data_IF_548645799228
#
_entry.id   IF_548645799228
#
_cell.length_a   1.000
_cell.length_b   1.000
_cell.length_c   1.000
_cell.angle_alpha   90.00
_cell.angle_beta   90.00
_cell.angle_gamma   90.00
#
_symmetry.space_group_name_H-M   'P 1'
#
loop_
_entity.id
_entity.type
_entity.pdbx_description
1 polymer ?
#
# COMPACT_ATOMS: atom_id res chain seq x y z
N UNK A 1 -18.19 11.20 -0.65
CA UNK A 1 -19.20 10.81 0.16
C UNK A 1 -19.37 9.65 1.00
N UNK A 2 -19.29 9.76 2.31
CA UNK A 2 -19.21 8.93 3.46
C UNK A 2 -20.50 7.64 3.18
N UNK A 3 -20.49 6.76 3.07
CA UNK A 3 -21.70 5.61 3.07
C UNK A 3 -22.23 5.71 4.76
N UNK A 4 -23.84 5.45 5.02
CA UNK A 4 -24.45 5.49 5.95
C UNK A 4 -24.03 4.48 6.83
N UNK A 5 -23.66 3.01 5.98
CA UNK A 5 -23.15 2.14 6.38
C UNK A 5 -22.20 1.84 7.15
N UNK A 6 -21.14 2.74 7.27
CA UNK A 6 -19.89 2.44 7.90
C UNK A 6 -19.90 3.25 9.36
N UNK A 7 -19.79 2.72 10.15
CA UNK A 7 -19.46 3.37 11.36
C UNK A 7 -17.94 4.37 11.92
N UNK A 8 -17.69 4.67 11.39
CA UNK A 8 -16.82 5.95 10.87
C UNK A 8 -16.02 6.40 12.18
N UNK A 9 -17.25 6.76 13.26
CA UNK A 9 -16.38 7.02 14.68
C UNK A 9 -15.58 5.61 15.56
N UNK A 10 -16.73 4.74 15.55
CA UNK A 10 -16.22 2.85 16.14
C UNK A 10 -14.95 3.00 15.37
N UNK A 11 -14.93 2.86 14.27
CA UNK A 11 -13.00 2.50 13.48
C UNK A 11 -12.19 3.47 14.01
N UNK A 12 -12.61 5.08 14.07
CA UNK A 12 -11.79 5.81 14.30
C UNK A 12 -11.02 5.77 15.58
N UNK A 13 -12.09 5.31 16.50
CA UNK A 13 -11.92 5.10 18.26
C UNK A 13 -10.93 4.20 18.23
N UNK A 14 -11.08 2.82 17.47
CA UNK A 14 -10.21 1.65 17.41
C UNK A 14 -8.95 2.09 17.20
N UNK A 15 -8.89 2.88 16.10
CA UNK A 15 -7.49 3.27 15.71
C UNK A 15 -6.81 4.01 16.34
N UNK A 16 -7.38 4.67 17.04
CA UNK A 16 -6.48 5.76 18.44
C UNK A 16 -6.30 4.72 19.59
N UNK A 17 -6.49 3.81 19.38
CA UNK A 17 -6.07 2.54 20.60
C UNK A 17 -4.63 2.11 19.82
N UNK A 18 -4.89 1.55 18.98
CA UNK A 18 -3.54 0.84 18.27
C UNK A 18 -3.19 0.51 17.49
N UNK A 19 -3.88 1.58 16.56
CA UNK A 19 -3.80 1.60 15.15
C UNK A 19 -4.42 0.55 13.77
N UNK A 20 -5.12 -0.30 14.49
CA UNK A 20 -6.35 -1.20 13.81
C UNK A 20 -7.24 -0.79 14.57
N UNK A 21 -8.03 -1.22 13.16
CA UNK A 21 -10.13 -1.17 13.65
C UNK A 21 -10.32 -2.41 12.58
N UNK A 22 -11.37 -2.74 13.31
CA UNK A 22 -12.47 -4.13 12.58
C UNK A 22 -13.80 -3.77 12.52
N UNK A 23 -14.43 -3.40 11.66
CA UNK A 23 -15.95 -3.72 11.47
C UNK A 23 -16.60 -4.61 12.07
N UNK A 24 -15.85 -5.68 12.07
CA UNK A 24 -16.39 -6.84 13.17
C UNK A 24 -15.15 -7.30 13.58
N UNK A 25 -15.35 -7.71 14.83
CA UNK A 25 -14.75 -8.30 15.40
C UNK A 25 -13.68 -9.42 15.47
N UNK A 26 -12.72 -9.72 15.43
CA UNK A 26 -12.09 -10.88 15.23
C UNK A 26 -10.29 -10.88 16.15
N UNK A 27 -10.24 -11.41 16.89
CA UNK A 27 -8.88 -11.56 17.65
C UNK A 27 -7.51 -11.70 17.13
N UNK A 28 -7.79 -12.74 16.40
CA UNK A 28 -6.74 -13.27 15.49
C UNK A 28 -5.85 -12.74 14.54
N UNK A 29 -7.40 -11.70 13.57
CA UNK A 29 -6.31 -10.97 12.58
C UNK A 29 -6.51 -9.72 13.38
N UNK A 30 -6.97 -9.14 14.41
CA UNK A 30 -6.21 -7.81 14.61
C UNK A 30 -4.85 -7.91 15.46
N UNK A 31 -4.72 -9.29 15.80
CA UNK A 31 -3.27 -9.32 16.68
C UNK A 31 -2.18 -9.19 15.58
N UNK A 32 -2.57 -10.41 13.89
CA UNK A 32 -2.02 -10.49 12.81
C UNK A 32 -1.48 -9.06 12.20
N UNK A 33 -2.56 -8.24 12.38
CA UNK A 33 -2.46 -6.84 12.05
C UNK A 33 -1.57 -5.85 12.53
N UNK A 34 -1.80 -5.64 13.92
CA UNK A 34 -0.91 -5.22 15.32
C UNK A 34 0.14 -5.45 14.15
N UNK A 35 0.91 -6.91 14.51
CA UNK A 35 2.09 -7.76 14.09
C UNK A 35 2.71 -6.70 12.98
N UNK A 36 2.07 -6.63 11.75
CA UNK A 36 1.88 -6.10 10.28
C UNK A 36 2.10 -5.13 10.59
N UNK A 37 1.59 -4.37 11.35
CA UNK A 37 1.85 -2.32 11.70
C UNK A 37 3.10 -2.40 12.06
N UNK A 38 3.17 -3.29 13.42
CA UNK A 38 4.31 -2.81 13.84
C UNK A 38 5.65 -2.92 13.09
N UNK A 39 6.11 -4.11 12.15
CA UNK A 39 7.22 -4.43 11.23
C UNK A 39 6.76 -3.46 10.49
N UNK A 40 5.83 -2.54 9.95
CA UNK A 40 5.97 -1.57 8.83
C UNK A 40 6.39 -0.37 9.60
N UNK A 41 6.37 -0.21 10.84
CA UNK A 41 6.94 0.80 11.39
C UNK A 41 8.58 0.22 11.68
N UNK A 42 8.91 -0.66 11.93
CA UNK A 42 10.58 -1.13 11.81
C UNK A 42 11.13 -1.07 10.20
N UNK A 43 10.17 -0.92 9.32
CA UNK A 43 10.67 -0.47 8.20
C UNK A 43 10.97 0.90 7.48
N UNK A 44 10.77 1.31 8.66
CA UNK A 44 10.82 2.85 8.51
C UNK A 44 9.14 3.49 7.60
N UNK A 45 8.23 2.90 7.74
CA UNK A 45 7.04 3.50 6.88
C UNK A 45 6.17 4.41 8.13
N UNK A 46 6.41 4.49 9.12
CA UNK A 46 5.86 5.37 9.90
C UNK A 46 4.87 5.36 10.61
N UNK A 47 3.70 5.97 11.05
CA UNK A 47 2.43 5.67 11.44
C UNK A 47 1.53 4.79 10.24
N UNK A 48 0.93 4.15 10.30
CA UNK A 48 0.38 3.47 9.90
C UNK A 48 -1.16 2.54 10.38
N UNK A 49 -2.04 3.27 9.40
CA UNK A 49 -3.86 2.94 10.37
C UNK A 49 -4.11 1.56 9.28
N UNK A 50 -4.87 0.97 10.10
CA UNK A 50 -5.26 -0.26 9.74
C UNK A 50 -6.99 -0.33 9.51
N UNK A 51 -7.85 0.05 8.72
CA UNK A 51 -9.28 -0.11 9.24
C UNK A 51 -9.51 -1.67 8.09
N UNK A 52 -10.33 -2.31 8.41
CA UNK A 52 -10.80 -3.62 7.54
C UNK A 52 -12.43 -3.27 7.97
N UNK A 53 -13.12 -3.13 6.75
CA UNK A 53 -14.28 -3.40 6.14
C UNK A 53 -14.99 -5.32 5.96
N UNK A 54 -16.15 -5.13 6.67
CA UNK A 54 -16.53 -6.38 5.91
C UNK A 54 -16.96 -6.77 4.50
N UNK A 55 -17.33 -5.21 3.75
CA UNK A 55 -18.13 -5.41 2.68
C UNK A 55 -17.41 -4.61 2.25
N UNK A 56 -17.15 -3.94 0.96
CA UNK A 56 -16.89 -2.85 -0.13
C UNK A 56 -18.23 -1.74 0.14
N UNK A 57 -17.94 -0.53 0.13
CA UNK A 57 -19.05 -0.03 0.21
C UNK A 57 -19.65 -0.02 -1.29
N UNK A 58 -21.01 1.09 -1.61
CA UNK A 58 -21.82 0.51 -2.93
C UNK A 58 -20.89 1.07 -3.72
N UNK A 59 -20.03 2.09 -3.97
CA UNK A 59 -19.04 2.75 -4.85
C UNK A 59 -17.85 2.45 -4.36
N UNK A 60 -16.61 1.67 -4.79
CA UNK A 60 -15.37 1.74 -4.36
C UNK A 60 -14.71 2.69 -4.62
N UNK A 61 -15.26 4.21 -5.14
CA UNK A 61 -14.45 5.49 -4.67
C UNK A 61 -14.79 5.88 -3.58
N UNK A 62 -15.70 5.26 -3.02
CA UNK A 62 -16.13 5.79 -1.53
C UNK A 62 -14.78 5.13 -0.27
N UNK A 63 -14.45 4.07 -0.65
CA UNK A 63 -13.44 3.36 0.03
C UNK A 63 -12.30 4.33 0.74
N UNK A 64 -11.79 5.14 -0.29
CA UNK A 64 -10.94 6.66 -0.44
C UNK A 64 -11.19 7.32 0.26
N UNK A 65 -12.49 7.93 0.09
CA UNK A 65 -13.04 9.10 1.15
C UNK A 65 -13.20 8.60 2.85
N UNK A 66 -13.91 7.37 2.55
CA UNK A 66 -13.65 6.42 4.47
C UNK A 66 -11.97 6.92 4.85
N UNK A 67 -11.29 6.18 4.01
CA UNK A 67 -9.16 6.15 4.25
C UNK A 67 -9.35 7.62 4.39
N UNK A 68 -9.81 8.82 3.87
CA UNK A 68 -9.43 10.54 3.93
C UNK A 68 -10.35 10.71 5.37
N UNK A 69 -11.36 10.66 5.84
CA UNK A 69 -11.68 10.85 6.60
C UNK A 69 -11.48 10.10 7.94
N UNK A 70 -10.81 9.25 8.41
CA UNK A 70 -10.22 8.12 9.10
C UNK A 70 -9.08 8.43 9.67
N UNK A 71 -8.19 8.64 8.38
CA UNK A 71 -6.69 9.83 8.48
C UNK A 71 -6.91 11.10 9.42
N UNK A 72 -8.04 12.25 8.68
CA UNK A 72 -8.17 13.24 9.41
C UNK A 72 -8.97 13.59 10.84
N UNK A 73 -9.29 12.25 11.18
CA UNK A 73 -9.72 12.10 12.56
C UNK A 73 -8.95 11.67 13.51
N UNK A 74 -8.02 10.63 13.37
CA UNK A 74 -7.04 10.20 13.78
C UNK A 74 -5.37 10.65 13.97
N UNK A 75 -5.39 11.45 12.90
CA UNK A 75 -4.64 12.05 12.57
C UNK A 75 -2.97 11.46 11.80
N UNK A 76 -3.19 10.42 11.35
CA UNK A 76 -2.92 8.69 11.01
C UNK A 76 -2.25 9.49 9.57
N UNK A 77 -0.86 10.13 9.59
CA UNK A 77 -0.27 9.87 8.57
C UNK A 77 -0.41 9.32 7.08
N UNK A 78 -0.65 7.44 7.57
CA UNK A 78 -0.81 6.67 6.52
C UNK A 78 -2.27 5.74 6.80
N UNK A 79 -3.19 5.91 5.88
CA UNK A 79 -4.28 4.81 6.31
C UNK A 79 -4.98 3.89 5.25
N UNK A 80 -4.62 2.93 5.60
CA UNK A 80 -5.27 1.89 4.37
C UNK A 80 -6.54 0.84 5.25
N UNK A 81 -7.79 1.29 4.12
CA UNK A 81 -8.59 0.93 4.41
C UNK A 81 -8.63 -0.38 3.21
N UNK A 82 -9.65 -1.84 3.76
CA UNK A 82 -8.71 -3.03 3.49
C UNK A 82 -10.78 -3.72 3.55
N UNK A 83 -10.64 -4.46 2.31
CA UNK A 83 -12.43 -5.60 2.31
C UNK A 83 -11.45 -6.45 1.21
N UNK A 84 -12.40 -7.57 1.46
CA UNK A 84 -12.14 -8.45 0.69
C UNK A 84 -11.65 -8.40 -0.58
N UNK A 85 -10.67 -8.51 -1.74
CA UNK A 85 -10.36 -8.08 -3.08
C UNK A 85 -9.48 -7.22 -2.88
N UNK A 86 -9.93 -6.11 -2.41
CA UNK A 86 -9.30 -4.45 -2.55
C UNK A 86 -9.30 -4.15 -1.92
N UNK A 87 -8.57 -2.55 -1.66
CA UNK A 87 -7.80 -2.02 -0.59
C UNK A 87 -7.98 -0.47 -1.38
N UNK A 88 -8.14 0.54 -0.57
CA UNK A 88 -7.93 1.85 -0.59
C UNK A 88 -6.77 2.88 -0.02
N UNK A 89 -5.78 3.34 -0.09
CA UNK A 89 -4.44 3.54 0.44
C UNK A 89 -4.70 5.27 0.26
N UNK A 90 -4.40 5.98 1.64
CA UNK A 90 -4.15 7.47 1.69
C UNK A 90 -3.09 7.37 2.13
N UNK A 91 -2.45 8.63 1.98
CA UNK A 91 -0.79 9.25 2.70
C UNK A 91 -0.29 10.30 2.78
N UNK A 92 -0.08 11.45 3.60
CA UNK A 92 0.57 12.44 3.92
C UNK A 92 1.75 12.35 3.42
N UNK A 93 2.44 11.27 3.62
CA UNK A 93 4.12 10.88 3.68
C UNK A 93 4.61 10.26 2.36
N UNK A 94 3.45 9.61 1.60
CA UNK A 94 3.82 8.75 -0.03
C UNK A 94 3.39 9.50 -1.02
N UNK A 95 3.87 9.59 -2.24
CA UNK A 95 3.58 10.05 -3.10
C UNK A 95 2.13 9.18 -3.51
N UNK A 96 1.27 9.21 -4.65
CA UNK A 96 0.42 8.99 -5.01
C UNK A 96 1.35 7.70 -6.03
N UNK A 97 1.97 7.68 -6.62
CA UNK A 97 2.86 6.77 -7.65
C UNK A 97 3.33 5.58 -6.58
N UNK A 98 3.89 5.79 -5.55
CA UNK A 98 4.48 4.86 -4.52
C UNK A 98 3.73 4.11 -3.77
N UNK A 99 2.11 4.89 -3.46
CA UNK A 99 1.16 4.30 -2.99
C UNK A 99 0.58 3.20 -3.93
N UNK A 100 0.08 3.64 -5.29
CA UNK A 100 -0.11 2.51 -6.06
C UNK A 100 0.81 1.09 -6.66
N UNK A 101 1.71 1.54 -6.54
CA UNK A 101 2.84 0.34 -6.45
C UNK A 101 2.59 -0.93 -5.32
N UNK A 102 2.96 0.17 -3.91
CA UNK A 102 2.92 -0.91 -2.98
C UNK A 102 1.53 -1.52 -2.72
N UNK A 103 0.30 -0.57 -3.19
CA UNK A 103 -0.95 -1.25 -2.84
C UNK A 103 -0.91 -2.55 -3.76
N UNK A 104 -0.76 -3.27 -5.07
CA UNK A 104 -0.79 -4.23 -4.95
C UNK A 104 -1.09 -5.88 -4.09
N UNK A 105 0.12 -5.43 -3.17
CA UNK A 105 0.24 -6.65 -2.00
C UNK A 105 -1.46 -6.39 -1.08
N UNK A 106 -1.55 -5.60 -1.16
CA UNK A 106 -2.80 -5.52 -0.13
C UNK A 106 -3.78 -5.95 -1.24
N UNK A 107 -4.37 -6.03 -2.53
CA UNK A 107 -5.36 -6.50 -3.12
C UNK A 107 -5.07 -8.35 -3.59
N UNK A 108 -4.40 -8.57 -3.64
CA UNK A 108 -3.53 -9.98 -4.32
C UNK A 108 -3.19 -10.91 -3.26
N UNK A 109 -3.22 -10.38 -1.96
CA UNK A 109 -2.97 -11.39 -0.72
C UNK A 109 -3.89 -11.48 -0.19
N UNK A 110 -4.88 -12.95 -0.40
CA UNK A 110 -5.76 -12.97 0.95
C UNK A 110 -5.45 -13.02 1.94
N UNK A 111 -4.55 -13.25 2.94
CA UNK A 111 -3.97 -13.32 4.17
C UNK A 111 -3.24 -11.87 4.15
N UNK A 112 -4.23 -10.71 5.44
CA UNK A 112 -4.31 -9.82 5.60
C UNK A 112 -2.66 -8.71 6.15
N UNK A 113 -2.52 -9.47 7.03
CA UNK A 113 -1.33 -9.13 7.68
C UNK A 113 -0.34 -8.99 6.06
N UNK A 114 -0.25 -10.80 5.73
CA UNK A 114 1.05 -10.73 4.67
C UNK A 114 1.02 -9.86 3.61
N UNK A 115 -0.47 -9.17 3.70
CA UNK A 115 -0.43 -7.95 2.70
C UNK A 115 0.06 -6.75 2.81
N UNK A 116 -0.28 -6.27 4.44
CA UNK A 116 0.74 -5.49 5.08
C UNK A 116 2.17 -5.33 5.32
N UNK A 117 2.50 -6.47 4.96
CA UNK A 117 3.90 -6.58 5.36
C UNK A 117 4.72 -6.39 3.84
N UNK A 118 4.04 -6.92 2.77
CA UNK A 118 4.73 -6.59 1.25
C UNK A 118 4.53 -4.75 0.49
N UNK A 119 3.25 -4.45 1.31
CA UNK A 119 2.77 -3.42 1.49
C UNK A 119 3.96 -2.44 1.76
N UNK A 120 4.32 -2.82 3.13
CA UNK A 120 5.46 -1.74 3.87
C UNK A 120 6.97 -2.28 3.20
N UNK A 121 7.08 -3.25 2.28
CA UNK A 121 8.18 -3.45 2.13
C UNK A 121 8.18 -2.83 0.88
N UNK A 122 7.52 -2.82 -0.29
CA UNK A 122 7.16 -1.83 -1.37
C UNK A 122 7.22 -0.49 -0.83
N UNK A 123 6.93 -0.19 0.23
CA UNK A 123 7.08 1.17 0.63
C UNK A 123 8.56 1.95 0.80
N UNK A 124 9.23 0.61 2.10
CA UNK A 124 10.78 0.73 2.39
C UNK A 124 12.09 0.66 1.04
N UNK A 125 11.64 -0.07 0.07
CA UNK A 125 12.48 -0.12 -1.04
C UNK A 125 12.60 0.30 -2.34
N UNK A 126 11.54 1.35 -2.88
CA UNK A 126 11.13 1.62 -3.91
C UNK A 126 12.48 1.55 -4.65
N UNK A 127 12.17 1.04 -5.58
CA UNK A 127 12.98 0.46 -6.75
C UNK A 127 13.62 1.82 -7.58
N UNK A 128 14.79 1.71 -7.27
CA UNK A 128 15.27 2.95 -8.06
C UNK A 128 15.48 3.09 -9.60
N UNK A 129 14.26 3.74 -10.18
CA UNK A 129 13.30 3.26 -11.36
C UNK A 129 14.31 3.73 -12.43
N UNK A 130 15.17 4.67 -11.72
CA UNK A 130 15.73 6.12 -13.00
C UNK A 130 17.23 4.87 -12.68
N UNK A 131 17.82 4.21 -11.77
CA UNK A 131 18.73 3.36 -12.12
C UNK A 131 18.53 2.12 -12.66
N UNK A 132 17.14 2.06 -13.13
CA UNK A 132 16.82 0.34 -14.05
C UNK A 132 16.93 0.88 -15.30
N UNK A 133 16.37 2.22 -15.61
CA UNK A 133 15.85 2.86 -16.85
C UNK A 133 17.86 3.19 -17.54
N UNK A 134 18.25 3.86 -16.60
CA UNK A 134 19.76 3.65 -16.75
C UNK A 134 20.18 2.34 -17.48
N UNK A 135 20.18 1.52 -16.49
CA UNK A 135 21.14 0.19 -16.93
C UNK A 135 20.52 -0.57 -18.12
N UNK A 136 18.81 -0.26 -18.38
CA UNK A 136 18.21 -0.89 -19.41
C UNK A 136 19.03 -0.16 -20.91
N UNK A 137 19.25 1.31 -20.71
CA UNK A 137 19.81 2.18 -21.93
C UNK A 137 21.17 1.64 -21.86
N UNK A 138 22.17 1.33 -21.09
CA UNK A 138 23.37 0.76 -21.41
C UNK A 138 23.28 -0.77 -21.89
N UNK A 139 22.32 -1.47 -21.88
CA UNK A 139 22.01 -2.84 -22.62
C UNK A 139 21.85 -2.76 -23.94
N UNK A 140 20.86 -1.62 -24.08
CA UNK A 140 20.53 -1.22 -25.43
C UNK A 140 21.47 -0.81 -25.90
N UNK A 141 22.39 -0.01 -25.65
CA UNK A 141 23.39 0.83 -26.35
C UNK A 141 24.52 0.17 -26.22
N UNK A 142 24.87 -0.62 -25.53
CA UNK A 142 26.53 -2.28 -26.17
C UNK A 142 25.48 -2.95 -26.96
N UNK A 143 24.48 -3.44 -26.87
CA UNK A 143 23.51 -4.46 -28.03
C UNK A 143 23.99 -3.64 -29.57
N UNK A 144 23.61 -2.03 -29.64
CA UNK A 144 23.37 -1.67 -31.08
C UNK A 144 24.81 -1.54 -31.23
N UNK A 145 25.87 -1.22 -30.55
CA UNK A 145 27.28 -1.07 -30.68
C UNK A 145 27.66 -2.38 -31.05
N UNK A 146 27.87 -3.69 -30.68
CA UNK A 146 28.00 -4.98 -30.96
C UNK A 146 27.24 -4.99 -32.87
N UNK A 147 26.19 -5.23 -32.50
CA UNK A 147 25.38 -5.33 -34.10
C UNK A 147 26.20 -4.32 -35.22
N UNK A 148 26.91 -3.32 -34.76
CA UNK A 148 27.19 -2.29 -35.39
C UNK A 148 28.66 -2.16 -35.71
N UNK A 149 29.64 -3.33 -34.95
CA UNK A 149 30.74 -3.83 -35.34
C UNK A 149 31.00 -5.08 -36.02
N UNK A 150 29.81 -5.95 -35.91
CA UNK A 150 29.40 -6.93 -36.50
C UNK A 150 29.77 -6.69 -38.05
N UNK A 151 28.41 -5.63 -38.49
CA UNK A 151 27.89 -5.45 -39.72
C UNK A 151 29.52 -5.27 -40.52
N UNK A 152 30.46 -3.85 -39.83
CA UNK A 152 31.51 -3.61 -40.71
C UNK A 152 32.57 -4.40 -40.83
N UNK A 153 32.55 -5.80 -39.36
CA UNK A 153 33.41 -7.06 -40.05
C UNK A 153 33.44 -7.60 -41.00
N UNK A 154 32.23 -7.68 -41.72
CA UNK A 154 31.75 -8.27 -42.98
C UNK A 154 31.57 -7.68 -44.65
N UNK A 155 32.21 -6.26 -44.35
CA UNK A 155 32.13 -5.01 -45.13
C UNK A 155 33.73 -5.24 -45.25
#
# INVERSE_FOLDING_TARGET
>A
MVPESVNLSDLSEQLLVDGVALERDNDALHRDLMAARDYAASRGVGELGIAVLEAPPARLADMRDIAQELARDTGIATMVVKVPGTAAVVSTRYSRADLEKAQQSLVVQPDYGVGVRGFADSLAHPLPVGLLSALLLVVVAAAVGASLMRIKAYT
#
